data_IF_356356306341
#
_entry.id   IF_356356306341
#
_cell.length_a   1.000
_cell.length_b   1.000
_cell.length_c   1.000
_cell.angle_alpha   90.00
_cell.angle_beta   90.00
_cell.angle_gamma   90.00
#
_symmetry.space_group_name_H-M   'P 1'
#
loop_
_entity.id
_entity.type
_entity.pdbx_description
1 polymer ?
#
# COMPACT_ATOMS: atom_id res chain seq x y z
N UNK A 1 -34.36 -5.92 14.77
CA UNK A 1 -34.68 -5.57 13.36
C UNK A 1 -35.19 -4.63 12.66
N UNK A 2 -34.56 -3.25 12.49
CA UNK A 2 -34.75 -2.24 12.18
C UNK A 2 -33.37 -1.30 12.08
N UNK A 3 -32.37 -1.62 11.37
CA UNK A 3 -31.39 -1.28 10.71
C UNK A 3 -31.05 -0.89 9.27
N UNK A 4 -31.93 -1.96 8.41
CA UNK A 4 -31.79 -1.78 6.73
C UNK A 4 -32.21 -0.57 5.86
N UNK A 5 -33.64 -0.02 6.62
CA UNK A 5 -33.78 1.64 6.30
C UNK A 5 -33.53 2.31 6.23
N UNK A 6 -32.45 2.54 7.07
CA UNK A 6 -31.61 4.45 7.16
C UNK A 6 -30.92 4.28 5.84
N UNK A 7 -30.16 3.16 5.21
CA UNK A 7 -29.63 3.39 4.09
C UNK A 7 -30.08 4.06 3.16
N UNK A 8 -30.97 2.98 2.78
CA UNK A 8 -31.60 3.15 1.58
C UNK A 8 -32.96 4.96 1.29
N UNK A 9 -33.13 5.70 2.69
CA UNK A 9 -33.55 6.76 2.75
C UNK A 9 -32.26 7.74 2.42
N UNK A 10 -31.18 7.41 2.74
CA UNK A 10 -30.36 8.50 2.50
C UNK A 10 -29.95 8.92 0.84
N UNK A 11 -30.05 7.54 0.52
CA UNK A 11 -29.48 7.53 -1.22
C UNK A 11 -30.36 8.37 -1.86
N UNK A 12 -31.89 8.13 -1.25
CA UNK A 12 -33.20 8.81 -1.93
C UNK A 12 -33.11 10.53 -1.63
N UNK A 13 -33.18 10.62 -0.69
CA UNK A 13 -32.74 12.48 -0.37
C UNK A 13 -31.58 13.02 -0.68
N UNK A 14 -30.85 12.29 -1.28
CA UNK A 14 -29.80 12.69 -1.93
C UNK A 14 -30.23 12.69 -3.63
N UNK A 15 -30.71 12.42 -4.16
CA UNK A 15 -31.53 13.07 -5.38
C UNK A 15 -32.80 13.39 -5.59
N UNK A 16 -33.43 13.80 -4.63
CA UNK A 16 -34.52 14.96 -4.52
C UNK A 16 -33.83 16.70 -4.35
N UNK A 17 -32.89 16.62 -3.71
CA UNK A 17 -32.56 18.29 -3.76
C UNK A 17 -31.81 19.00 -4.97
N UNK A 18 -31.68 18.01 -6.21
CA UNK A 18 -31.46 18.27 -7.18
C UNK A 18 -32.18 18.91 -8.66
N UNK A 19 -33.47 19.94 -8.07
CA UNK A 19 -34.29 20.69 -8.54
C UNK A 19 -34.38 22.09 -8.32
N UNK A 20 -33.85 22.90 -8.41
CA UNK A 20 -34.32 24.59 -7.80
C UNK A 20 -33.29 25.34 -8.51
N UNK A 21 -32.79 25.47 -9.96
CA UNK A 21 -31.83 26.48 -10.30
C UNK A 21 -32.09 27.47 -10.53
N UNK A 22 -32.26 28.60 -9.70
CA UNK A 22 -32.65 29.54 -9.93
C UNK A 22 -31.23 30.44 -11.09
N UNK A 23 -31.06 30.59 -12.29
CA UNK A 23 -29.85 31.19 -13.00
C UNK A 23 -29.94 32.75 -12.51
N UNK A 24 -28.45 32.68 -12.12
CA UNK A 24 -27.82 33.58 -11.71
C UNK A 24 -26.54 33.53 -12.74
N UNK A 25 -26.30 34.49 -13.94
CA UNK A 25 -25.42 34.10 -14.58
C UNK A 25 -23.98 34.77 -14.49
N UNK A 26 -23.26 34.39 -14.36
CA UNK A 26 -22.00 35.15 -14.01
C UNK A 26 -21.10 35.90 -15.51
N UNK A 27 -21.31 37.47 -15.17
CA UNK A 27 -20.83 37.77 -15.92
C UNK A 27 -19.44 37.27 -16.56
N UNK A 28 -19.32 37.03 -17.65
CA UNK A 28 -17.56 36.78 -18.24
C UNK A 28 -16.51 37.86 -18.40
N UNK A 29 -15.08 37.13 -17.36
CA UNK A 29 -14.18 38.14 -17.84
C UNK A 29 -13.26 37.31 -18.37
N UNK A 30 -13.24 37.74 -19.71
CA UNK A 30 -12.09 36.88 -20.77
C UNK A 30 -10.80 37.37 -20.30
N UNK A 31 -9.99 36.65 -19.52
CA UNK A 31 -8.23 36.23 -19.73
C UNK A 31 -7.85 35.23 -20.41
N UNK A 32 -7.83 35.25 -21.37
CA UNK A 32 -6.27 34.86 -21.88
C UNK A 32 -6.18 33.85 -22.52
N UNK A 33 -5.75 33.06 -23.30
CA UNK A 33 -4.98 31.69 -23.85
C UNK A 33 -5.72 30.24 -23.09
N UNK A 34 -6.76 29.40 -23.70
CA UNK A 34 -6.91 28.30 -23.83
C UNK A 34 -5.92 27.78 -24.91
N UNK A 35 -5.03 26.81 -24.07
CA UNK A 35 -4.39 26.55 -24.85
C UNK A 35 -5.00 25.24 -25.27
N UNK A 36 -5.39 24.62 -26.75
CA UNK A 36 -6.34 24.10 -27.24
C UNK A 36 -5.20 22.66 -26.81
N UNK A 37 -6.37 21.64 -25.87
CA UNK A 37 -5.60 20.48 -25.43
C UNK A 37 -6.58 19.72 -26.59
N UNK A 38 -5.56 19.10 -27.70
CA UNK A 38 -5.83 18.20 -28.51
C UNK A 38 -5.61 16.94 -28.31
N UNK A 39 -7.20 16.53 -28.04
CA UNK A 39 -7.43 15.22 -27.40
C UNK A 39 -6.30 14.42 -28.44
N UNK A 40 -5.66 13.49 -28.03
CA UNK A 40 -4.28 12.71 -28.80
C UNK A 40 -5.12 12.12 -29.53
N UNK A 41 -4.98 11.70 -30.76
CA UNK A 41 -5.39 11.39 -32.26
C UNK A 41 -4.93 9.34 -31.97
N UNK A 42 -5.62 8.40 -32.08
CA UNK A 42 -5.41 7.45 -31.59
C UNK A 42 -4.01 6.62 -32.11
N UNK A 43 -3.80 6.50 -30.94
CA UNK A 43 -2.38 5.38 -31.06
C UNK A 43 -1.04 5.89 -30.44
N UNK A 44 -1.06 7.07 -30.47
CA UNK A 44 0.14 7.36 -29.68
C UNK A 44 0.38 7.54 -27.60
N UNK A 45 1.17 7.06 -27.55
CA UNK A 45 1.54 6.67 -25.90
C UNK A 45 1.12 8.32 -25.25
N UNK A 46 1.14 9.07 -24.55
CA UNK A 46 0.59 10.13 -24.01
C UNK A 46 2.08 10.67 -23.29
N UNK A 47 2.61 11.93 -23.70
CA UNK A 47 3.72 11.91 -23.31
C UNK A 47 4.36 12.31 -21.33
N UNK A 48 5.21 11.43 -21.51
CA UNK A 48 5.40 11.05 -20.03
C UNK A 48 5.88 12.52 -18.92
N UNK A 49 5.10 13.10 -18.18
CA UNK A 49 4.65 13.82 -17.84
C UNK A 49 5.53 13.55 -16.12
N UNK A 50 6.10 14.38 -15.49
CA UNK A 50 6.62 14.48 -13.86
C UNK A 50 6.28 13.66 -13.19
N UNK A 51 4.91 13.01 -12.97
CA UNK A 51 4.30 12.28 -12.27
C UNK A 51 4.69 10.77 -13.11
N UNK A 52 4.44 10.76 -14.11
CA UNK A 52 4.74 8.92 -15.07
C UNK A 52 6.43 9.15 -14.42
N UNK A 53 6.81 10.34 -14.83
CA UNK A 53 8.72 9.79 -14.50
C UNK A 53 8.84 9.38 -13.31
N UNK A 54 8.26 10.19 -11.92
CA UNK A 54 8.26 9.95 -10.90
C UNK A 54 7.94 8.00 -10.41
N UNK A 55 6.95 7.92 -11.39
CA UNK A 55 5.94 6.67 -10.94
C UNK A 55 7.05 5.67 -11.92
N UNK A 56 7.57 6.06 -13.02
CA UNK A 56 8.38 4.87 -13.28
C UNK A 56 9.77 4.88 -12.79
N UNK A 57 10.06 6.00 -11.66
CA UNK A 57 11.93 5.38 -11.21
C UNK A 57 11.59 4.92 -9.58
N UNK A 58 9.96 4.17 -9.47
CA UNK A 58 10.10 3.74 -8.18
C UNK A 58 10.80 2.94 -8.01
N UNK A 59 11.91 2.49 -7.02
CA UNK A 59 12.44 1.58 -6.26
C UNK A 59 12.27 0.89 -4.99
N UNK A 60 12.85 -0.16 -4.23
CA UNK A 60 13.11 -0.92 -3.33
C UNK A 60 14.39 -0.88 -2.93
N UNK A 61 14.86 -0.26 -1.78
CA UNK A 61 16.21 -0.14 -1.65
C UNK A 61 15.99 -1.06 -0.09
N UNK A 62 16.75 -2.95 -0.01
CA UNK A 62 16.84 -3.29 1.05
C UNK A 62 18.23 -3.14 1.85
N UNK A 63 17.62 -2.45 2.94
CA UNK A 63 18.29 -2.36 4.30
C UNK A 63 19.73 -1.18 4.17
N UNK A 64 20.23 -1.02 3.01
CA UNK A 64 21.27 -0.11 3.14
C UNK A 64 21.38 1.33 2.76
N UNK A 65 21.04 1.89 4.20
CA UNK A 65 20.65 3.31 4.10
C UNK A 65 21.73 4.05 5.06
N UNK A 66 22.11 4.92 4.47
CA UNK A 66 23.21 6.12 5.16
C UNK A 66 22.51 6.04 6.85
N UNK A 67 23.10 6.67 8.09
CA UNK A 67 22.93 7.61 8.91
C UNK A 67 22.75 8.49 8.54
N UNK A 68 21.92 9.11 7.84
CA UNK A 68 21.55 10.58 7.62
C UNK A 68 20.13 10.95 8.05
N UNK A 69 20.01 12.23 8.45
CA UNK A 69 18.29 12.72 9.10
C UNK A 69 17.94 12.78 7.81
N UNK A 70 16.30 12.88 8.18
CA UNK A 70 15.56 13.26 7.06
C UNK A 70 15.37 15.05 7.17
N UNK A 71 15.39 15.83 6.81
CA UNK A 71 14.70 17.39 6.85
C UNK A 71 13.39 16.98 7.15
N UNK A 72 12.80 17.61 8.43
CA UNK A 72 11.53 17.62 8.64
C UNK A 72 10.70 17.92 7.31
N UNK A 73 10.99 18.60 7.02
CA UNK A 73 10.13 19.26 5.66
C UNK A 73 9.80 18.80 4.63
N UNK A 74 10.76 17.56 4.88
CA UNK A 74 10.41 16.63 3.76
C UNK A 74 9.35 15.62 4.40
N UNK A 75 9.87 15.35 5.40
CA UNK A 75 8.98 14.26 6.30
C UNK A 75 7.59 14.57 6.45
N UNK A 76 7.49 16.18 6.66
CA UNK A 76 6.11 16.55 6.83
C UNK A 76 5.36 16.35 5.19
N UNK A 77 6.35 16.81 4.03
CA UNK A 77 5.29 16.56 2.95
C UNK A 77 5.15 15.14 2.48
N UNK A 78 5.93 14.46 2.88
CA UNK A 78 5.45 12.73 2.48
C UNK A 78 4.19 12.49 3.83
N UNK A 79 4.48 12.62 4.42
CA UNK A 79 3.21 12.74 5.37
C UNK A 79 1.92 13.18 4.93
N UNK A 80 1.35 14.64 4.83
CA UNK A 80 0.91 15.05 4.27
C UNK A 80 0.48 14.56 2.72
N UNK A 81 1.60 13.91 1.54
CA UNK A 81 1.04 13.90 0.64
C UNK A 81 0.35 12.20 1.03
N UNK A 82 0.79 11.20 1.63
CA UNK A 82 0.13 9.72 2.41
C UNK A 82 -1.29 9.74 2.29
N UNK A 83 -1.83 11.15 3.29
CA UNK A 83 -3.00 10.90 3.95
C UNK A 83 -4.17 11.47 3.04
N UNK A 84 -3.50 11.99 1.76
CA UNK A 84 -3.90 12.40 0.73
C UNK A 84 -4.69 11.37 -0.53
N UNK A 85 -4.15 10.13 -0.30
CA UNK A 85 -4.37 8.78 -0.59
C UNK A 85 -5.92 8.30 -0.53
N UNK A 86 -6.45 8.02 -1.65
CA UNK A 86 -7.67 7.48 -1.45
C UNK A 86 -8.33 6.65 -0.27
N UNK A 87 -9.01 6.55 -0.46
CA UNK A 87 -9.98 5.90 0.97
C UNK A 87 -11.45 6.19 1.25
N UNK A 88 -11.68 4.28 1.95
CA UNK A 88 -12.86 3.96 1.79
C UNK A 88 -13.98 5.25 2.49
N UNK A 89 -14.81 5.80 1.97
CA UNK A 89 -15.95 6.65 2.43
C UNK A 89 -15.29 7.69 3.44
N UNK A 90 -14.26 7.92 2.89
CA UNK A 90 -13.57 9.54 3.74
C UNK A 90 -12.99 8.93 4.82
N UNK A 91 -12.93 7.71 5.66
CA UNK A 91 -12.65 6.96 7.29
C UNK A 91 -11.57 7.42 7.46
N UNK A 92 -10.56 6.84 7.01
CA UNK A 92 -9.02 6.95 7.31
C UNK A 92 -8.64 6.27 8.70
N UNK A 93 -9.10 4.70 7.75
CA UNK A 93 -9.30 3.68 9.05
C UNK A 93 -7.82 3.12 8.88
N UNK A 94 -6.61 3.85 9.46
CA UNK A 94 -5.47 3.50 9.33
C UNK A 94 -4.66 4.66 10.36
N UNK A 95 -3.74 4.68 11.52
CA UNK A 95 -2.48 5.40 11.84
C UNK A 95 -1.58 5.03 10.90
N UNK A 96 -1.00 6.38 11.26
CA UNK A 96 0.79 6.33 10.72
C UNK A 96 1.54 6.44 12.10
N UNK A 97 2.33 5.41 12.40
CA UNK A 97 3.50 5.70 13.65
C UNK A 97 4.75 6.33 13.16
N UNK A 98 5.34 7.13 13.26
CA UNK A 98 6.26 7.70 12.76
C UNK A 98 7.60 7.53 13.72
N UNK A 99 8.31 6.70 13.48
CA UNK A 99 9.78 6.28 14.16
C UNK A 99 11.29 6.30 13.57
N UNK A 100 11.98 8.10 14.32
CA UNK A 100 13.07 8.13 14.03
C UNK A 100 14.15 7.14 14.82
N UNK A 101 14.04 7.01 15.85
CA UNK A 101 15.19 5.93 16.43
C UNK A 101 15.85 4.61 15.74
N UNK A 102 16.74 4.95 15.42
CA UNK A 102 17.37 3.83 14.23
C UNK A 102 17.31 2.41 14.83
N UNK A 103 18.07 2.64 16.52
CA UNK A 103 17.49 1.17 17.40
C UNK A 103 16.12 0.60 17.46
N UNK A 104 15.15 1.48 17.66
CA UNK A 104 14.06 1.23 17.67
C UNK A 104 13.15 0.29 16.01
N UNK A 105 13.89 1.13 15.35
CA UNK A 105 13.57 0.87 13.85
C UNK A 105 13.87 -0.80 13.74
N UNK A 106 15.32 -0.95 14.14
CA UNK A 106 16.23 -2.56 13.98
C UNK A 106 15.24 -3.35 14.45
N UNK A 107 14.21 -2.98 16.13
CA UNK A 107 13.80 -3.97 17.07
C UNK A 107 12.67 -4.18 16.24
N UNK A 108 11.79 -3.07 15.40
CA UNK A 108 10.63 -3.42 14.89
C UNK A 108 10.53 -3.98 13.68
N UNK A 109 10.98 -3.85 12.86
CA UNK A 109 10.80 -4.33 11.28
C UNK A 109 12.47 -4.76 10.91
N UNK A 110 13.31 -5.00 11.46
CA UNK A 110 14.99 -5.35 11.08
C UNK A 110 15.66 -4.66 10.01
N UNK A 111 15.02 -3.36 10.06
CA UNK A 111 15.69 -2.53 8.64
C UNK A 111 16.33 -0.88 9.96
N UNK A 112 16.99 -0.33 9.36
CA UNK A 112 17.61 0.90 9.75
C UNK A 112 17.52 1.68 8.79
N UNK A 113 17.15 3.24 8.60
CA UNK A 113 16.91 4.43 7.49
C UNK A 113 17.42 5.86 8.61
N UNK A 114 16.57 6.82 7.87
CA UNK A 114 16.34 8.08 8.83
C UNK A 114 15.33 8.40 9.20
N UNK A 115 13.94 7.23 8.78
CA UNK A 115 13.03 7.20 9.89
C UNK A 115 12.31 5.80 8.75
N UNK A 116 11.30 5.63 10.02
CA UNK A 116 10.38 4.64 9.89
C UNK A 116 8.69 4.92 10.00
N UNK A 117 7.70 5.02 9.19
CA UNK A 117 6.53 5.04 8.69
C UNK A 117 5.58 3.73 8.83
N UNK A 118 5.07 3.32 10.44
CA UNK A 118 4.44 2.13 10.20
C UNK A 118 3.18 2.35 10.24
N UNK A 119 2.32 1.79 9.10
CA UNK A 119 1.03 1.87 8.91
C UNK A 119 0.06 0.99 9.59
N UNK A 120 -0.64 1.37 10.10
CA UNK A 120 -1.81 0.43 11.28
C UNK A 120 -2.88 0.35 10.70
N UNK A 121 -3.71 -0.66 10.30
CA UNK A 121 -5.12 -1.07 10.56
C UNK A 121 -5.92 -0.45 11.49
N UNK A 122 -6.48 1.02 11.83
CA UNK A 122 -6.97 1.47 12.72
C UNK A 122 -7.72 1.81 12.81
N UNK A 123 -9.22 1.11 13.94
CA UNK A 123 -10.81 1.87 14.32
C UNK A 123 -10.78 2.56 15.45
N UNK A 124 -9.81 2.99 16.18
CA UNK A 124 -9.75 3.15 17.32
C UNK A 124 -10.24 5.07 17.64
N UNK A 125 -9.98 5.43 16.83
CA UNK A 125 -9.65 7.34 16.41
C UNK A 125 -11.84 6.77 16.43
N UNK A 126 -12.42 6.50 15.27
CA UNK A 126 -13.60 6.33 14.95
C UNK A 126 -14.51 5.75 15.86
N UNK A 127 -14.16 4.71 16.69
CA UNK A 127 -14.81 4.05 17.85
C UNK A 127 -14.73 5.24 18.84
N UNK A 128 -14.26 5.66 19.27
CA UNK A 128 -14.06 6.93 20.24
C UNK A 128 -15.00 8.53 20.07
N UNK A 129 -15.02 8.11 18.56
CA UNK A 129 -15.75 9.75 18.20
C UNK A 129 -17.65 8.51 18.19
N UNK A 130 -17.54 7.57 17.84
CA UNK A 130 -19.07 7.35 17.83
C UNK A 130 -19.14 7.50 19.42
N UNK A 131 -18.31 6.41 20.20
CA UNK A 131 -18.64 6.68 21.65
C UNK A 131 -18.91 8.17 22.42
N UNK A 132 -18.16 9.54 21.66
CA UNK A 132 -18.25 10.97 22.42
C UNK A 132 -19.57 11.14 21.91
N UNK A 133 -20.15 10.63 20.90
CA UNK A 133 -20.94 11.51 20.27
C UNK A 133 -22.68 10.43 20.77
N UNK A 134 -22.41 9.65 21.17
CA UNK A 134 -23.58 8.52 21.93
C UNK A 134 -23.79 7.35 21.20
N UNK A 135 -22.91 7.28 19.83
CA UNK A 135 -23.25 6.33 18.78
C UNK A 135 -22.60 5.01 19.63
N UNK A 136 -23.00 3.43 18.78
CA UNK A 136 -22.39 2.49 18.84
C UNK A 136 -21.95 2.28 17.56
N UNK A 137 -20.64 1.75 17.38
CA UNK A 137 -19.29 1.47 16.35
C UNK A 137 -19.18 0.22 16.29
N UNK A 138 -19.13 -0.88 15.54
CA UNK A 138 -18.45 -2.29 15.68
C UNK A 138 -17.92 -2.65 14.63
N UNK A 139 -16.52 -2.17 14.46
CA UNK A 139 -16.09 -2.53 12.87
C UNK A 139 -15.08 -3.60 13.37
N UNK A 140 -15.71 -4.42 14.43
CA UNK A 140 -14.58 -5.71 14.65
C UNK A 140 -15.10 -7.20 13.64
N UNK A 141 -14.48 -6.95 12.44
CA UNK A 141 -14.74 -7.79 11.31
C UNK A 141 -13.75 -8.06 10.39
N UNK A 142 -13.57 -8.53 9.48
CA UNK A 142 -13.16 -9.26 8.64
C UNK A 142 -13.39 -8.53 7.29
N UNK A 143 -14.02 -7.92 7.03
CA UNK A 143 -14.55 -6.64 5.95
C UNK A 143 -14.24 -5.48 6.34
N UNK A 144 -14.19 -5.28 7.14
CA UNK A 144 -13.29 -3.43 8.51
C UNK A 144 -11.59 -3.93 7.91
N UNK A 145 -11.56 -5.19 8.34
CA UNK A 145 -9.87 -5.14 8.16
C UNK A 145 -9.26 -5.30 7.01
N UNK A 146 -10.21 -5.88 5.86
CA UNK A 146 -9.83 -5.62 4.17
C UNK A 146 -10.02 -3.57 3.83
N UNK A 147 -11.03 -3.53 4.17
CA UNK A 147 -11.41 -2.45 3.74
C UNK A 147 -10.26 -1.47 4.14
N UNK A 148 -9.61 -1.37 5.69
CA UNK A 148 -8.49 -0.55 6.44
C UNK A 148 -7.08 -1.10 5.64
N UNK A 149 -6.84 -2.41 4.99
CA UNK A 149 -5.56 -2.61 4.53
C UNK A 149 -5.10 -2.00 3.22
N UNK A 150 -6.44 -1.83 2.60
CA UNK A 150 -6.55 -1.28 0.93
C UNK A 150 -6.61 0.19 1.45
N UNK A 151 -7.16 0.96 2.28
CA UNK A 151 -6.43 2.60 2.64
C UNK A 151 -4.96 2.78 3.12
N UNK A 152 -4.37 1.81 4.01
CA UNK A 152 -3.60 1.58 4.42
C UNK A 152 -2.69 1.45 3.39
N UNK A 153 -2.48 0.71 2.43
CA UNK A 153 -1.74 0.41 1.53
C UNK A 153 -1.95 1.07 0.73
N UNK A 154 -2.64 2.41 0.36
CA UNK A 154 -2.72 3.54 -1.15
C UNK A 154 -2.08 4.72 -0.24
N UNK A 155 -2.23 4.70 0.77
CA UNK A 155 -1.53 5.44 1.61
C UNK A 155 0.20 5.48 1.74
N UNK A 156 0.52 4.23 2.15
CA UNK A 156 1.88 3.76 1.80
C UNK A 156 2.53 3.99 0.38
N UNK A 157 1.73 3.53 -0.68
CA UNK A 157 1.98 4.01 -2.10
C UNK A 157 2.46 5.56 -2.22
N UNK A 158 1.31 6.17 -1.81
CA UNK A 158 1.69 7.48 -2.01
C UNK A 158 2.55 8.41 -1.47
N UNK A 159 2.50 7.75 -0.09
CA UNK A 159 4.12 8.33 0.82
C UNK A 159 5.25 7.82 -0.25
N UNK A 160 5.22 6.63 -0.93
CA UNK A 160 6.41 5.96 -1.66
C UNK A 160 6.80 6.80 -2.87
N UNK A 161 5.59 7.52 -3.65
CA UNK A 161 5.89 8.25 -4.65
C UNK A 161 5.96 9.76 -4.27
N UNK A 162 5.41 10.40 -3.20
CA UNK A 162 6.34 11.55 -2.04
C UNK A 162 7.45 11.43 -2.57
N UNK A 163 8.19 10.62 -1.61
CA UNK A 163 9.38 10.33 -1.54
C UNK A 163 10.53 10.54 -2.23
N UNK A 164 9.93 9.51 -3.31
CA UNK A 164 10.43 9.49 -4.54
C UNK A 164 10.70 10.59 -5.43
N UNK A 165 10.05 11.37 -5.70
CA UNK A 165 9.65 12.78 -6.07
C UNK A 165 10.83 13.86 -5.50
N UNK A 166 11.19 13.46 -3.82
CA UNK A 166 11.85 14.08 -3.20
C UNK A 166 13.32 13.76 -3.09
N UNK A 167 13.72 12.66 -3.89
CA UNK A 167 14.98 11.77 -4.09
C UNK A 167 15.22 11.27 -2.54
N UNK A 168 13.95 10.88 -2.05
CA UNK A 168 14.22 10.30 -0.91
C UNK A 168 13.85 8.89 -1.52
N UNK A 169 14.80 7.56 -1.07
CA UNK A 169 14.21 6.49 -1.21
C UNK A 169 14.08 5.55 -0.11
N UNK A 170 13.10 4.20 0.06
CA UNK A 170 12.60 3.82 0.04
C UNK A 170 12.60 2.11 0.81
N UNK A 171 12.03 1.42 1.65
CA UNK A 171 11.92 -0.05 1.81
C UNK A 171 10.44 0.29 2.12
N UNK A 172 9.68 -0.65 1.35
CA UNK A 172 8.33 -1.08 2.06
C UNK A 172 8.16 -2.28 2.68
N UNK A 173 7.73 -2.75 3.60
CA UNK A 173 8.59 -4.10 4.21
C UNK A 173 7.14 -5.30 5.38
N UNK A 174 7.11 -6.19 5.10
CA UNK A 174 6.40 -6.89 6.69
C UNK A 174 6.88 -7.93 6.85
N UNK A 175 8.65 -6.98 7.24
CA UNK A 175 9.59 -7.18 8.42
C UNK A 175 8.70 -7.42 9.58
N UNK A 176 7.83 -6.34 10.05
CA UNK A 176 7.08 -6.75 11.01
C UNK A 176 6.67 -8.01 11.59
N UNK A 177 6.09 -8.38 10.66
CA UNK A 177 5.63 -9.94 10.36
C UNK A 177 6.36 -10.92 10.91
N UNK A 178 7.98 -10.87 10.81
CA UNK A 178 8.87 -11.64 10.50
C UNK A 178 9.41 -11.52 11.93
N UNK A 179 9.53 -12.65 12.98
CA UNK A 179 9.35 -13.53 14.27
C UNK A 179 8.10 -13.00 15.03
N UNK A 180 9.08 -12.37 16.25
CA UNK A 180 7.77 -12.10 17.26
C UNK A 180 6.72 -10.75 17.31
N UNK A 181 5.72 -11.24 16.96
CA UNK A 181 4.88 -10.09 16.20
C UNK A 181 4.48 -9.12 17.30
N UNK A 182 4.12 -9.88 18.84
CA UNK A 182 3.78 -9.19 19.29
C UNK A 182 4.51 -8.12 19.96
N UNK A 183 5.65 -8.21 20.44
CA UNK A 183 7.01 -7.82 20.55
C UNK A 183 6.59 -6.08 19.81
N UNK A 184 6.04 -5.73 18.37
CA UNK A 184 5.43 -4.66 17.86
C UNK A 184 4.62 -3.69 18.44
N UNK A 185 3.59 -4.27 19.40
CA UNK A 185 2.84 -3.64 19.97
C UNK A 185 3.34 -3.19 21.15
N UNK A 186 3.98 -3.71 21.96
CA UNK A 186 4.95 -3.99 23.06
C UNK A 186 5.59 -2.41 22.63
N UNK A 187 6.81 -2.39 21.92
CA UNK A 187 7.30 -1.53 21.34
C UNK A 187 7.07 0.12 20.65
N UNK A 188 5.91 -0.13 20.43
CA UNK A 188 4.81 1.25 20.00
C UNK A 188 4.14 1.29 20.26
N UNK A 189 3.86 0.66 21.89
CA UNK A 189 2.76 1.24 22.20
C UNK A 189 1.76 1.46 21.59
N UNK A 190 0.87 0.05 20.96
CA UNK A 190 0.11 0.09 20.38
C UNK A 190 -1.06 -0.71 20.83
N UNK A 191 -2.34 -0.30 20.50
CA UNK A 191 -3.76 -0.22 21.37
C UNK A 191 -4.10 -1.87 21.09
N UNK A 192 -4.33 -2.65 22.10
CA UNK A 192 -4.46 -4.29 21.96
C UNK A 192 -5.70 -4.40 21.31
N UNK A 193 -6.42 -3.81 20.68
CA UNK A 193 -7.91 -3.92 19.78
C UNK A 193 -8.11 -2.90 19.03
N UNK A 194 -8.72 -3.35 17.87
CA UNK A 194 -9.52 -1.86 16.91
C UNK A 194 -7.88 -1.75 16.30
N UNK A 195 -6.54 -1.90 16.85
CA UNK A 195 -5.27 -1.28 15.47
C UNK A 195 -4.36 -2.77 15.56
N UNK A 196 -4.07 -2.67 14.23
CA UNK A 196 -3.04 -3.96 13.54
C UNK A 196 -2.04 -3.31 13.02
N UNK A 197 -0.82 -3.20 12.98
CA UNK A 197 0.36 -2.83 12.53
C UNK A 197 0.31 -3.89 11.21
N UNK A 198 0.40 -3.22 9.81
CA UNK A 198 -0.01 -3.81 8.55
C UNK A 198 1.45 -3.82 8.00
N UNK A 199 1.91 -2.41 7.73
CA UNK A 199 3.31 -2.68 7.10
C UNK A 199 4.47 -1.50 7.21
N UNK A 200 5.30 -1.51 7.10
CA UNK A 200 6.23 -0.43 7.71
C UNK A 200 6.92 0.03 6.13
N UNK A 201 7.30 1.33 6.10
CA UNK A 201 8.01 1.62 5.12
C UNK A 201 9.60 2.47 6.00
N UNK A 202 10.63 2.09 5.66
CA UNK A 202 11.50 2.65 6.10
C UNK A 202 12.26 3.74 4.84
N UNK A 203 11.90 4.80 5.37
CA UNK A 203 12.68 5.95 4.62
C UNK A 203 14.43 6.43 4.60
N UNK A 204 15.05 7.04 3.53
CA UNK A 204 16.35 6.87 3.73
C UNK A 204 17.12 6.99 2.36
N UNK A 205 18.91 7.50 2.60
CA UNK A 205 19.34 7.51 1.76
C UNK A 205 20.08 6.15 1.11
N UNK A 206 20.12 5.88 0.36
CA UNK A 206 20.71 4.80 -0.04
C UNK A 206 22.21 4.61 0.15
N UNK A 207 23.37 3.71 0.11
CA UNK A 207 24.39 3.51 0.67
C UNK A 207 25.07 3.71 -0.94
N UNK A 208 24.55 3.12 -1.46
CA UNK A 208 25.06 2.85 -2.82
C UNK A 208 23.69 2.68 -3.88
N UNK A 209 23.76 3.32 -5.22
CA UNK A 209 23.00 3.38 -6.13
C UNK A 209 22.39 1.56 -6.45
N UNK A 210 21.45 1.38 -6.53
CA UNK A 210 20.94 0.29 -7.62
C UNK A 210 21.75 -0.23 -8.75
N UNK A 211 22.20 -1.24 -8.98
CA UNK A 211 23.25 -1.69 -10.75
C UNK A 211 22.11 -1.01 -11.65
N UNK A 212 20.66 -1.46 -11.26
CA UNK A 212 19.70 -1.78 -11.98
C UNK A 212 18.04 -1.47 -11.23
N UNK A 213 17.56 -1.33 -12.00
CA UNK A 213 15.79 -1.54 -11.22
C UNK A 213 15.35 -2.82 -11.96
N UNK A 214 14.64 -2.81 -11.07
CA UNK A 214 13.69 -4.09 -10.45
C UNK A 214 12.48 -4.44 -11.54
N UNK A 215 12.24 -5.27 -12.87
CA UNK A 215 11.36 -5.24 -14.12
C UNK A 215 9.45 -5.12 -13.25
N UNK A 216 8.47 -5.23 -13.83
CA UNK A 216 7.42 -5.55 -13.51
C UNK A 216 6.98 -6.10 -14.94
N UNK A 217 6.18 -7.62 -14.53
CA UNK A 217 5.08 -7.74 -15.55
C UNK A 217 3.92 -7.09 -15.67
N UNK A 218 3.56 -6.89 -17.30
CA UNK A 218 2.83 -5.91 -17.53
C UNK A 218 1.80 -6.35 -18.32
N UNK A 219 1.71 -7.85 -18.78
CA UNK A 219 1.14 -8.65 -19.73
C UNK A 219 0.24 -9.69 -18.92
N UNK A 220 0.23 -10.61 -19.82
CA UNK A 220 -0.50 -11.92 -19.22
C UNK A 220 -0.01 -12.47 -17.50
N UNK A 221 -1.44 -12.77 -17.06
CA UNK A 221 -1.40 -13.23 -15.35
C UNK A 221 -1.56 -11.85 -14.58
N UNK A 222 -1.45 -10.78 -15.02
CA UNK A 222 -1.36 -9.53 -14.08
C UNK A 222 -2.61 -8.31 -15.01
N UNK A 223 -2.61 -8.20 -16.01
CA UNK A 223 -3.48 -7.36 -16.47
C UNK A 223 -4.55 -8.68 -17.78
N UNK A 224 -5.71 -7.87 -17.15
CA UNK A 224 -7.22 -8.72 -17.63
C UNK A 224 -7.96 -7.98 -18.49
N UNK A 225 -8.85 -7.97 -19.88
CA UNK A 225 -9.80 -6.78 -20.19
C UNK A 225 -10.96 -7.44 -19.88
N UNK A 226 -11.84 -6.93 -19.50
CA UNK A 226 -13.62 -7.42 -19.55
C UNK A 226 -13.65 -8.38 -18.48
N UNK A 227 -12.84 -9.70 -18.10
CA UNK A 227 -13.13 -10.73 -17.47
C UNK A 227 -11.84 -10.92 -17.08
N UNK A 228 -11.60 -11.43 -16.02
CA UNK A 228 -10.70 -12.95 -15.46
C UNK A 228 -10.11 -13.85 -16.70
N UNK A 229 -8.86 -14.08 -17.18
CA UNK A 229 -8.30 -14.85 -17.96
C UNK A 229 -7.56 -15.98 -17.44
N UNK A 230 -7.88 -17.21 -17.79
CA UNK A 230 -6.90 -18.21 -17.51
C UNK A 230 -5.96 -18.59 -18.07
N UNK A 231 -4.60 -18.70 -17.50
CA UNK A 231 -3.66 -18.73 -18.61
C UNK A 231 -3.31 -20.22 -18.92
N UNK A 232 -2.98 -19.78 -20.48
CA UNK A 232 -2.64 -21.43 -21.19
C UNK A 232 -1.01 -21.64 -21.24
N UNK A 233 -0.93 -22.84 -21.67
CA UNK A 233 0.52 -23.23 -21.23
C UNK A 233 1.58 -22.31 -21.84
N UNK A 234 1.05 -21.23 -23.58
CA UNK A 234 2.15 -21.02 -24.05
C UNK A 234 2.30 -19.55 -23.21
N UNK A 235 1.01 -18.65 -22.65
CA UNK A 235 1.51 -18.02 -21.98
C UNK A 235 2.15 -18.34 -20.02
N UNK A 236 1.98 -19.21 -20.16
CA UNK A 236 2.61 -20.03 -19.18
C UNK A 236 4.66 -19.83 -19.36
N UNK A 237 4.40 -20.09 -20.49
CA UNK A 237 5.49 -20.70 -20.44
C UNK A 237 6.60 -19.30 -21.32
N UNK A 238 5.68 -17.97 -21.74
CA UNK A 238 5.76 -16.67 -21.42
C UNK A 238 6.35 -16.23 -20.81
N UNK A 239 5.82 -16.06 -19.54
CA UNK A 239 5.86 -15.73 -18.61
C UNK A 239 7.16 -16.00 -17.58
N UNK A 240 7.29 -17.52 -17.50
CA UNK A 240 9.01 -18.18 -17.17
C UNK A 240 10.03 -17.37 -18.34
N UNK A 241 10.16 -17.09 -19.66
CA UNK A 241 11.11 -16.69 -20.56
C UNK A 241 11.26 -15.17 -19.90
N UNK A 242 10.23 -14.48 -19.55
CA UNK A 242 10.69 -12.92 -18.91
C UNK A 242 11.02 -12.63 -17.68
N UNK A 243 10.82 -13.63 -16.69
CA UNK A 243 11.41 -13.84 -15.61
C UNK A 243 12.99 -14.65 -15.37
N UNK A 244 13.20 -15.22 -16.64
CA UNK A 244 14.71 -15.82 -16.84
C UNK A 244 15.46 -15.01 -17.92
N UNK A 245 14.63 -13.65 -18.53
CA UNK A 245 15.68 -12.76 -19.49
C UNK A 245 16.24 -11.81 -18.12
N UNK A 246 17.40 -11.55 -18.21
CA UNK A 246 18.44 -11.07 -17.15
C UNK A 246 18.20 -9.26 -17.67
N UNK A 247 18.03 -8.88 -19.03
CA UNK A 247 17.48 -7.61 -19.15
C UNK A 247 16.33 -6.92 -18.69
N UNK A 248 15.41 -7.96 -18.10
CA UNK A 248 14.12 -7.42 -17.73
C UNK A 248 14.29 -7.27 -16.31
N UNK A 249 15.18 -7.85 -15.71
CA UNK A 249 15.46 -7.93 -13.88
C UNK A 249 14.54 -8.20 -12.94
N UNK A 250 13.25 -9.34 -13.43
CA UNK A 250 12.38 -9.70 -12.64
C UNK A 250 13.01 -10.57 -11.22
N UNK A 251 13.91 -11.36 -12.14
CA UNK A 251 14.22 -12.63 -10.47
C UNK A 251 14.82 -11.93 -9.29
N UNK A 252 14.43 -12.27 -8.33
CA UNK A 252 14.46 -11.72 -7.10
C UNK A 252 16.05 -12.17 -6.76
N UNK A 253 16.56 -13.42 -7.20
CA UNK A 253 17.89 -13.75 -7.39
C UNK A 253 18.69 -13.99 -8.61
N UNK A 254 19.57 -12.97 -9.33
CA UNK A 254 20.37 -13.26 -10.16
C UNK A 254 21.13 -14.30 -10.98
N UNK A 255 21.56 -14.92 -9.27
CA UNK A 255 22.23 -15.82 -9.71
C UNK A 255 21.99 -17.40 -9.56
N UNK A 256 20.54 -17.45 -9.84
CA UNK A 256 19.62 -19.07 -9.96
C UNK A 256 20.07 -20.35 -11.40
N UNK A 257 20.96 -19.62 -12.22
CA UNK A 257 21.42 -20.15 -13.02
C UNK A 257 23.02 -21.01 -12.77
N UNK A 258 23.38 -20.28 -12.31
CA UNK A 258 24.47 -20.56 -11.33
C UNK A 258 24.26 -21.28 -10.33
N UNK A 259 23.39 -21.64 -9.95
CA UNK A 259 23.21 -22.58 -8.49
C UNK A 259 22.45 -23.46 -9.63
N UNK A 260 22.30 -23.99 -10.59
CA UNK A 260 21.89 -25.14 -11.42
C UNK A 260 20.51 -25.37 -11.78
N UNK A 261 19.23 -23.96 -11.48
CA UNK A 261 18.23 -24.05 -11.84
C UNK A 261 17.55 -24.09 -13.39
N UNK A 262 16.95 -24.49 -14.03
CA UNK A 262 16.55 -24.40 -15.13
C UNK A 262 15.93 -22.90 -15.74
N UNK A 263 14.82 -22.67 -14.87
CA UNK A 263 14.12 -21.48 -14.50
C UNK A 263 14.18 -20.63 -13.30
N UNK A 264 14.21 -19.40 -13.00
CA UNK A 264 14.33 -18.48 -11.82
C UNK A 264 12.88 -19.00 -11.40
N UNK A 265 11.90 -19.21 -12.14
CA UNK A 265 10.62 -19.83 -10.97
C UNK A 265 10.72 -21.11 -9.85
N UNK A 266 11.55 -21.82 -10.74
CA UNK A 266 12.18 -23.08 -10.00
C UNK A 266 13.07 -23.09 -8.82
N UNK A 267 13.58 -22.00 -8.56
CA UNK A 267 14.68 -21.70 -7.80
C UNK A 267 13.39 -20.95 -6.37
N UNK A 268 12.55 -20.31 -7.08
CA UNK A 268 11.82 -19.10 -6.39
C UNK A 268 11.09 -20.20 -5.47
N UNK A 269 10.68 -21.34 -6.34
CA UNK A 269 9.53 -22.02 -5.34
C UNK A 269 10.09 -23.18 -4.69
N UNK A 270 11.05 -23.51 -4.87
CA UNK A 270 12.17 -24.83 -3.85
C UNK A 270 12.60 -23.84 -2.59
N UNK A 271 13.54 -22.81 -2.79
CA UNK A 271 13.88 -21.59 -2.12
C UNK A 271 13.36 -20.76 -1.15
N UNK A 272 12.59 -19.74 -1.48
CA UNK A 272 11.52 -18.58 -1.30
C UNK A 272 10.71 -19.08 -0.81
N UNK A 273 9.45 -19.70 -1.79
CA UNK A 273 7.90 -19.57 -1.59
C UNK A 273 8.48 -21.07 -0.52
N UNK A 274 8.89 -21.74 -0.59
CA UNK A 274 9.23 -22.85 0.37
C UNK A 274 7.79 -24.01 -0.19
N UNK A 275 7.32 -25.12 1.22
CA UNK A 275 6.53 -25.64 1.13
C UNK A 275 4.79 -24.98 1.62
N UNK A 276 3.54 -24.68 0.97
CA UNK A 276 2.73 -23.65 1.52
C UNK A 276 1.82 -24.35 2.69
N UNK A 277 2.16 -25.18 3.61
CA UNK A 277 2.10 -25.46 4.64
C UNK A 277 2.05 -24.23 5.59
N UNK A 278 0.77 -24.18 6.37
CA UNK A 278 0.67 -23.24 7.59
C UNK A 278 1.45 -23.32 8.45
N UNK A 279 2.11 -22.09 8.78
CA UNK A 279 3.34 -22.16 9.82
C UNK A 279 2.95 -21.68 11.01
N UNK A 280 3.40 -21.99 11.95
CA UNK A 280 3.46 -21.24 13.50
C UNK A 280 3.26 -19.69 13.46
N UNK A 281 3.85 -18.93 12.74
CA UNK A 281 3.66 -17.45 11.61
C UNK A 281 2.19 -17.26 11.52
N UNK A 282 2.11 -17.80 10.84
CA UNK A 282 0.42 -17.44 10.17
C UNK A 282 -0.66 -18.27 11.31
N UNK A 283 -0.32 -18.74 12.70
CA UNK A 283 -1.04 -18.87 13.30
C UNK A 283 -0.47 -18.14 14.67
N UNK A 284 0.17 -17.31 14.67
CA UNK A 284 0.35 -16.34 15.29
C UNK A 284 0.14 -14.85 14.56
N UNK A 285 -0.09 -14.76 13.34
CA UNK A 285 -0.76 -13.90 13.14
C UNK A 285 -2.41 -14.12 13.26
N UNK A 286 -2.70 -14.98 13.03
CA UNK A 286 -4.70 -15.14 13.49
C UNK A 286 -4.61 -15.11 14.67
N UNK A 287 -3.94 -15.19 16.02
CA UNK A 287 -4.13 -15.23 17.07
C UNK A 287 -4.10 -13.96 17.33
N UNK A 288 -3.52 -12.99 16.74
CA UNK A 288 -3.13 -11.65 16.54
C UNK A 288 -4.33 -10.64 16.38
N UNK A 289 -4.74 -11.44 15.17
CA UNK A 289 -6.09 -10.55 14.64
C UNK A 289 -7.40 -11.25 15.04
N UNK A 290 -7.38 -11.93 15.55
CA UNK A 290 -8.49 -12.11 16.91
C UNK A 290 -8.28 -11.29 17.82
N UNK A 291 -7.38 -11.07 18.71
CA UNK A 291 -6.93 -10.31 19.87
C UNK A 291 -7.49 -9.01 19.46
N UNK A 292 -7.07 -8.25 18.42
CA UNK A 292 -7.37 -7.46 17.72
C UNK A 292 -9.16 -6.98 17.38
N UNK A 293 -9.91 -8.07 17.27
CA UNK A 293 -11.21 -7.76 17.16
C UNK A 293 -11.83 -8.24 15.60
N UNK A 294 -10.63 -8.17 14.90
CA UNK A 294 -10.96 -8.49 13.28
C UNK A 294 -11.34 -9.78 12.42
N UNK A 295 -10.87 -10.85 13.44
CA UNK A 295 -11.44 -11.91 13.12
C UNK A 295 -11.93 -12.71 14.14
N UNK A 296 -13.21 -13.28 14.29
CA UNK A 296 -14.00 -14.22 15.00
C UNK A 296 -13.82 -15.49 14.43
N UNK A 297 -13.49 -16.86 14.70
CA UNK A 297 -14.14 -18.10 13.92
C UNK A 297 -15.34 -18.48 14.79
N UNK A 298 -16.05 -17.52 13.90
CA UNK A 298 -17.48 -19.07 14.45
C UNK A 298 -17.25 -20.33 14.35
N UNK A 299 -17.62 -20.92 15.40
CA UNK A 299 -17.67 -22.32 15.75
C UNK A 299 -18.35 -22.34 14.50
N UNK A 300 -17.98 -23.56 13.48
CA UNK A 300 -18.45 -24.23 12.53
C UNK A 300 -19.55 -25.13 13.04
#
# INVERSE_FOLDING_TARGET
MKTKAHRRTFLKQGALLGGGLLLLEPKAQSSGAAGNETNPADGAAPPANETLKTIGRLRTIHGNFLDKPLPESALQTILKASVRAANASNMQSYSIVVVKDRSLMKQVCNYQGSCMLLYCVDYNRLKASAEHLGYSYFPDNITSLVTASVNAGLAVQTAAIAARSLGIDYLITNGIHRGDMERVWQLLDLPQTGCFPLIAMVLGYPTAEPAHQKGRLDGPGVIHYEKYHRLTKDELEEIMRQYDDPERHLALNEEWKAQGYAHFMDWWFKNWLGDSKPTEKETQMLRLLKRSGFVELQKV
#
